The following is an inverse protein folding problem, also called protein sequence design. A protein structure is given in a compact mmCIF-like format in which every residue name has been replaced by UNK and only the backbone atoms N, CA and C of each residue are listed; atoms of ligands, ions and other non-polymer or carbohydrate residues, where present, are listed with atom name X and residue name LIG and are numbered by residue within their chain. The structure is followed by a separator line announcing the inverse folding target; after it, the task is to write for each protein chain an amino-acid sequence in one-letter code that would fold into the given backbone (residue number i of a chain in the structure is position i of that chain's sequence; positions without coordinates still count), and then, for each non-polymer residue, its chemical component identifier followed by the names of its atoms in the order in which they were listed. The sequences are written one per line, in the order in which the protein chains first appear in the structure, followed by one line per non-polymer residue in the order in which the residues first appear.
data_IF_717677450223
#
_entry.id   IF_717677450223
#
_cell.length_a   1.000
_cell.length_b   1.000
_cell.length_c   1.000
_cell.angle_alpha   90.00
_cell.angle_beta   90.00
_cell.angle_gamma   90.00
#
_symmetry.space_group_name_H-M   'P 1'
#
loop_
_entity.id
_entity.type
_entity.pdbx_description
1 polymer ?
2 non-polymer ?
3 water ?
#
# COMPACT_ATOMS: atom_id res chain seq x y z
N UNK A 78 -9.18 -8.56 -17.13
CA UNK A 78 -10.27 -7.61 -17.34
C UNK A 78 -10.62 -6.86 -16.04
N UNK A 79 -10.63 -7.60 -14.93
CA UNK A 79 -10.97 -7.01 -13.63
C UNK A 79 -10.09 -5.81 -13.31
N UNK A 80 -8.78 -6.02 -13.32
CA UNK A 80 -7.80 -5.00 -12.93
C UNK A 80 -6.51 -5.39 -13.64
N UNK A 81 -6.64 -6.28 -14.62
CA UNK A 81 -5.48 -6.74 -15.38
C UNK A 81 -4.92 -5.63 -16.26
N UNK A 82 -5.76 -5.06 -17.12
CA UNK A 82 -5.33 -3.93 -17.95
C UNK A 82 -4.80 -2.77 -17.12
N UNK A 83 -5.17 -2.70 -15.84
CA UNK A 83 -4.60 -1.70 -14.95
C UNK A 83 -3.11 -1.93 -14.77
N UNK A 84 -2.75 -3.08 -14.20
CA UNK A 84 -1.34 -3.37 -13.93
C UNK A 84 -0.59 -3.83 -15.17
N UNK A 85 -1.27 -4.38 -16.18
CA UNK A 85 -0.60 -4.71 -17.43
C UNK A 85 -0.04 -3.45 -18.08
N UNK A 86 -0.85 -2.41 -18.20
CA UNK A 86 -0.36 -1.15 -18.74
C UNK A 86 0.55 -0.44 -17.75
N UNK A 87 0.39 -0.70 -16.45
CA UNK A 87 1.32 -0.17 -15.46
C UNK A 87 2.71 -0.76 -15.63
N UNK A 88 2.79 -2.01 -16.12
CA UNK A 88 4.09 -2.59 -16.41
C UNK A 88 4.79 -1.85 -17.53
N UNK A 89 4.06 -1.51 -18.58
CA UNK A 89 4.62 -0.80 -19.73
C UNK A 89 4.73 0.70 -19.50
N UNK A 90 4.21 1.22 -18.39
CA UNK A 90 4.25 2.64 -18.06
C UNK A 90 3.56 3.49 -19.13
N UNK A 91 2.56 2.91 -19.80
CA UNK A 91 1.80 3.65 -20.83
C UNK A 91 0.73 4.46 -20.13
N UNK A 92 1.01 5.75 -19.92
CA UNK A 92 0.08 6.61 -19.20
C UNK A 92 -1.18 6.84 -20.01
N UNK A 93 -1.02 7.27 -21.27
CA UNK A 93 -2.15 7.66 -22.10
C UNK A 93 -3.06 6.49 -22.47
N UNK A 94 -2.73 5.28 -22.05
CA UNK A 94 -3.47 4.11 -22.51
C UNK A 94 -4.64 3.74 -21.61
N UNK A 95 -4.48 3.85 -20.29
CA UNK A 95 -5.59 3.72 -19.36
C UNK A 95 -6.05 5.09 -18.84
N UNK A 96 -5.27 6.15 -19.06
CA UNK A 96 -5.84 7.50 -19.07
C UNK A 96 -6.96 7.60 -20.10
N UNK A 97 -6.95 6.71 -21.11
CA UNK A 97 -8.00 6.69 -22.12
C UNK A 97 -9.36 6.30 -21.55
N UNK A 98 -9.43 5.81 -20.31
CA UNK A 98 -10.70 5.36 -19.74
C UNK A 98 -11.33 6.40 -18.81
N UNK A 99 -11.04 7.68 -19.02
CA UNK A 99 -11.81 8.74 -18.38
C UNK A 99 -13.11 9.05 -19.11
N UNK A 100 -13.29 8.52 -20.31
CA UNK A 100 -14.48 8.76 -21.11
C UNK A 100 -14.88 7.51 -21.89
N UNK A 106 -17.41 -1.54 -18.61
CA UNK A 106 -16.52 -0.44 -18.26
C UNK A 106 -16.67 -0.03 -16.79
N UNK A 107 -16.51 1.26 -16.50
CA UNK A 107 -16.23 1.76 -15.16
C UNK A 107 -17.49 2.07 -14.35
N UNK A 108 -17.27 2.62 -13.15
CA UNK A 108 -18.22 3.34 -12.31
C UNK A 108 -17.47 4.57 -11.79
N UNK A 109 -18.12 5.50 -11.08
CA UNK A 109 -17.35 6.63 -10.53
C UNK A 109 -16.26 6.22 -9.56
N UNK A 110 -16.43 5.12 -8.83
CA UNK A 110 -15.41 4.70 -7.87
C UNK A 110 -14.19 4.14 -8.58
N UNK A 111 -14.41 3.26 -9.58
CA UNK A 111 -13.30 2.79 -10.39
C UNK A 111 -12.67 3.91 -11.21
N UNK A 112 -13.41 5.00 -11.44
CA UNK A 112 -12.84 6.14 -12.16
C UNK A 112 -11.85 6.89 -11.27
N UNK A 113 -12.15 7.02 -9.98
CA UNK A 113 -11.23 7.69 -9.07
C UNK A 113 -10.06 6.79 -8.70
N UNK A 114 -10.32 5.49 -8.55
CA UNK A 114 -9.22 4.54 -8.35
C UNK A 114 -8.21 4.64 -9.48
N UNK A 115 -8.68 4.79 -10.70
CA UNK A 115 -7.79 4.96 -11.84
C UNK A 115 -7.04 6.28 -11.75
N UNK A 116 -7.76 7.37 -11.48
CA UNK A 116 -7.14 8.70 -11.48
C UNK A 116 -6.01 8.80 -10.46
N UNK A 117 -6.20 8.22 -9.28
CA UNK A 117 -5.16 8.28 -8.26
C UNK A 117 -3.95 7.42 -8.63
N UNK A 118 -4.14 6.39 -9.47
CA UNK A 118 -3.01 5.62 -9.96
C UNK A 118 -2.16 6.47 -10.89
N UNK A 119 -2.80 7.22 -11.80
CA UNK A 119 -2.05 8.09 -12.71
C UNK A 119 -1.39 9.25 -11.98
N UNK A 120 -1.86 9.60 -10.78
CA UNK A 120 -1.17 10.58 -9.97
C UNK A 120 0.25 10.13 -9.63
N UNK A 121 0.50 8.82 -9.63
CA UNK A 121 1.85 8.32 -9.48
C UNK A 121 2.64 8.43 -10.79
N UNK A 122 1.97 8.33 -11.94
CA UNK A 122 2.66 8.49 -13.22
C UNK A 122 2.85 9.97 -13.55
N UNK A 123 1.76 10.63 -13.94
CA UNK A 123 1.78 12.07 -14.19
C UNK A 123 1.34 12.77 -12.90
N UNK A 124 2.27 13.50 -12.29
CA UNK A 124 2.07 14.10 -10.98
C UNK A 124 1.08 15.28 -11.00
N UNK A 125 0.39 15.52 -12.11
CA UNK A 125 -0.63 16.55 -12.17
C UNK A 125 -2.01 16.00 -12.51
N UNK A 126 -2.14 14.70 -12.71
CA UNK A 126 -3.45 14.06 -12.85
C UNK A 126 -3.94 13.80 -11.43
N UNK A 127 -4.72 14.73 -10.90
CA UNK A 127 -5.12 14.73 -9.51
C UNK A 127 -6.61 14.42 -9.43
N UNK A 128 -7.03 13.41 -8.67
CA UNK A 128 -8.45 13.28 -8.33
C UNK A 128 -8.77 14.27 -7.21
N UNK A 129 -9.64 15.23 -7.49
CA UNK A 129 -9.91 16.26 -6.50
C UNK A 129 -10.82 15.71 -5.41
N UNK A 130 -11.03 16.54 -4.38
CA UNK A 130 -11.54 16.05 -3.09
C UNK A 130 -12.92 15.41 -3.22
N UNK A 131 -13.81 16.03 -4.00
CA UNK A 131 -15.21 15.59 -4.02
C UNK A 131 -15.33 14.13 -4.43
N UNK A 132 -14.63 13.73 -5.49
CA UNK A 132 -14.66 12.33 -5.90
C UNK A 132 -13.90 11.44 -4.92
N UNK A 133 -12.97 12.00 -4.15
CA UNK A 133 -12.27 11.22 -3.13
C UNK A 133 -13.10 11.09 -1.86
N UNK A 134 -13.78 12.16 -1.46
CA UNK A 134 -14.65 12.11 -0.29
C UNK A 134 -15.85 11.19 -0.52
N UNK A 135 -16.30 11.07 -1.77
CA UNK A 135 -17.44 10.20 -2.04
C UNK A 135 -17.06 8.73 -1.92
N UNK A 136 -15.92 8.35 -2.50
CA UNK A 136 -15.44 6.97 -2.32
C UNK A 136 -15.10 6.69 -0.86
N UNK A 137 -14.45 7.64 -0.19
CA UNK A 137 -14.14 7.47 1.23
C UNK A 137 -15.40 7.31 2.06
N UNK A 138 -16.45 8.09 1.76
CA UNK A 138 -17.71 7.93 2.49
C UNK A 138 -18.34 6.57 2.22
N UNK A 139 -18.28 6.11 0.96
CA UNK A 139 -18.78 4.77 0.64
C UNK A 139 -18.07 3.71 1.46
N UNK A 140 -16.74 3.78 1.53
CA UNK A 140 -15.98 2.78 2.28
C UNK A 140 -16.25 2.87 3.78
N UNK A 141 -16.59 4.06 4.27
CA UNK A 141 -16.87 4.21 5.70
C UNK A 141 -18.13 3.46 6.11
N UNK A 142 -19.13 3.38 5.24
CA UNK A 142 -20.37 2.67 5.54
C UNK A 142 -20.40 1.25 4.98
N UNK A 143 -19.34 0.81 4.28
CA UNK A 143 -19.29 -0.58 3.87
C UNK A 143 -19.25 -1.46 5.11
N UNK A 144 -20.16 -2.43 5.18
CA UNK A 144 -20.23 -3.30 6.34
C UNK A 144 -19.21 -4.43 6.25
N UNK A 145 -19.09 -5.06 5.09
CA UNK A 145 -18.15 -6.15 4.86
C UNK A 145 -17.24 -5.80 3.69
N UNK A 146 -15.93 -5.91 3.91
CA UNK A 146 -14.94 -5.53 2.91
C UNK A 146 -14.61 -6.74 2.04
N UNK A 147 -14.97 -6.67 0.77
CA UNK A 147 -14.59 -7.68 -0.20
C UNK A 147 -13.47 -7.19 -1.10
N UNK A 148 -13.17 -8.01 -2.12
CA UNK A 148 -12.13 -7.66 -3.09
C UNK A 148 -12.38 -6.29 -3.72
N UNK A 149 -13.65 -5.92 -3.91
CA UNK A 149 -13.98 -4.64 -4.51
C UNK A 149 -13.51 -3.49 -3.64
N UNK A 150 -13.87 -3.52 -2.35
CA UNK A 150 -13.53 -2.41 -1.45
C UNK A 150 -12.04 -2.36 -1.16
N UNK A 151 -11.39 -3.52 -1.04
CA UNK A 151 -9.97 -3.55 -0.70
C UNK A 151 -9.12 -2.96 -1.82
N UNK A 152 -9.42 -3.33 -3.07
CA UNK A 152 -8.65 -2.81 -4.19
C UNK A 152 -8.90 -1.32 -4.38
N UNK A 153 -10.11 -0.86 -4.10
CA UNK A 153 -10.42 0.56 -4.21
C UNK A 153 -9.62 1.38 -3.21
N UNK A 154 -9.63 0.95 -1.94
CA UNK A 154 -8.88 1.67 -0.90
C UNK A 154 -7.39 1.62 -1.17
N UNK A 155 -6.86 0.43 -1.46
CA UNK A 155 -5.42 0.28 -1.63
C UNK A 155 -4.85 1.14 -2.73
N UNK A 156 -5.61 1.34 -3.81
CA UNK A 156 -5.12 2.15 -4.93
C UNK A 156 -5.20 3.64 -4.64
N UNK A 157 -5.90 4.07 -3.59
CA UNK A 157 -6.02 5.49 -3.25
C UNK A 157 -5.54 5.76 -1.83
N UNK A 158 -4.61 4.96 -1.32
CA UNK A 158 -4.12 5.19 0.05
C UNK A 158 -3.33 6.48 0.15
N UNK A 159 -2.83 7.01 -0.97
CA UNK A 159 -2.02 8.22 -0.97
C UNK A 159 -2.72 9.42 -1.60
N UNK A 160 -4.00 9.29 -1.93
CA UNK A 160 -4.79 10.43 -2.39
C UNK A 160 -5.95 10.77 -1.48
N UNK A 161 -6.63 9.76 -0.92
CA UNK A 161 -7.57 10.04 0.15
C UNK A 161 -6.79 10.59 1.33
N UNK A 162 -7.40 11.52 2.06
CA UNK A 162 -6.72 12.13 3.20
C UNK A 162 -6.30 11.05 4.20
N UNK A 163 -5.12 11.23 4.79
CA UNK A 163 -4.53 10.19 5.62
C UNK A 163 -5.46 9.79 6.75
N UNK A 164 -6.09 10.76 7.40
CA UNK A 164 -6.95 10.47 8.55
C UNK A 164 -8.05 9.47 8.17
N UNK A 165 -8.61 9.61 6.97
CA UNK A 165 -9.60 8.63 6.52
C UNK A 165 -8.96 7.30 6.14
N UNK A 166 -7.82 7.34 5.45
CA UNK A 166 -7.15 6.12 5.03
C UNK A 166 -6.84 5.23 6.23
N UNK A 167 -6.33 5.82 7.31
CA UNK A 167 -5.99 5.02 8.49
C UNK A 167 -7.24 4.43 9.13
N UNK A 168 -8.31 5.24 9.25
CA UNK A 168 -9.55 4.71 9.82
C UNK A 168 -10.15 3.63 8.92
N UNK A 169 -10.11 3.83 7.61
CA UNK A 169 -10.61 2.83 6.68
C UNK A 169 -9.76 1.56 6.72
N UNK A 170 -8.43 1.72 6.77
CA UNK A 170 -7.57 0.56 6.95
C UNK A 170 -7.88 -0.16 8.25
N UNK A 171 -8.04 0.60 9.34
CA UNK A 171 -8.39 0.01 10.62
C UNK A 171 -9.71 -0.74 10.57
N UNK A 172 -10.68 -0.26 9.78
CA UNK A 172 -11.95 -0.95 9.65
C UNK A 172 -11.87 -2.12 8.69
N UNK A 173 -11.07 -2.00 7.62
CA UNK A 173 -10.91 -3.11 6.69
C UNK A 173 -10.27 -4.31 7.38
N UNK A 174 -9.32 -4.05 8.28
CA UNK A 174 -8.65 -5.13 9.01
C UNK A 174 -9.63 -5.93 9.85
N UNK A 175 -10.69 -5.30 10.34
CA UNK A 175 -11.64 -5.95 11.23
C UNK A 175 -12.86 -6.50 10.52
N UNK A 176 -13.01 -6.25 9.21
CA UNK A 176 -14.25 -6.63 8.53
C UNK A 176 -14.02 -7.16 7.12
N UNK A 177 -12.81 -7.60 6.78
CA UNK A 177 -12.57 -8.15 5.45
C UNK A 177 -13.05 -9.59 5.37
N UNK A 178 -13.67 -9.93 4.25
CA UNK A 178 -14.27 -11.24 4.07
C UNK A 178 -13.17 -12.24 3.67
N UNK A 179 -12.99 -13.27 4.49
CA UNK A 179 -12.03 -14.31 4.16
C UNK A 179 -12.38 -15.59 4.92
N UNK A 180 -12.25 -16.71 4.23
CA UNK A 180 -12.23 -18.04 4.81
C UNK A 180 -10.96 -18.75 4.33
N UNK A 181 -10.85 -20.03 4.66
CA UNK A 181 -9.55 -20.70 4.60
C UNK A 181 -9.17 -21.27 3.24
N UNK A 182 -10.13 -21.46 2.32
CA UNK A 182 -9.72 -21.81 0.96
C UNK A 182 -9.09 -20.58 0.35
N UNK A 183 -9.90 -19.56 0.08
CA UNK A 183 -9.45 -18.35 -0.60
C UNK A 183 -8.91 -17.38 0.45
N UNK A 184 -7.58 -17.28 0.52
CA UNK A 184 -6.93 -16.30 1.38
C UNK A 184 -6.37 -15.14 0.57
N UNK A 185 -6.86 -14.94 -0.65
CA UNK A 185 -6.40 -13.82 -1.47
C UNK A 185 -6.74 -12.48 -0.79
N UNK A 186 -7.89 -12.41 -0.13
CA UNK A 186 -8.26 -11.19 0.58
C UNK A 186 -7.32 -10.92 1.75
N UNK A 187 -6.79 -11.98 2.37
CA UNK A 187 -5.85 -11.80 3.47
C UNK A 187 -4.54 -11.19 2.99
N UNK A 188 -4.07 -11.61 1.79
CA UNK A 188 -2.83 -11.10 1.24
C UNK A 188 -2.90 -9.60 0.96
N UNK A 189 -3.85 -9.18 0.13
CA UNK A 189 -3.93 -7.77 -0.27
C UNK A 189 -4.33 -6.87 0.89
N UNK A 190 -5.04 -7.40 1.89
CA UNK A 190 -5.25 -6.65 3.13
C UNK A 190 -3.92 -6.46 3.85
N UNK A 191 -3.09 -7.50 3.90
CA UNK A 191 -1.77 -7.38 4.50
C UNK A 191 -0.90 -6.40 3.73
N UNK A 192 -0.91 -6.49 2.39
CA UNK A 192 -0.16 -5.54 1.57
C UNK A 192 -0.68 -4.12 1.77
N UNK A 193 -2.00 -3.97 1.92
CA UNK A 193 -2.56 -2.64 2.15
C UNK A 193 -2.12 -2.09 3.50
N UNK A 194 -2.25 -2.90 4.56
CA UNK A 194 -1.85 -2.45 5.89
C UNK A 194 -0.37 -2.06 5.92
N UNK A 195 0.48 -2.79 5.19
CA UNK A 195 1.90 -2.46 5.15
C UNK A 195 2.12 -1.15 4.41
N UNK A 196 1.42 -0.95 3.28
CA UNK A 196 1.55 0.30 2.54
C UNK A 196 1.09 1.49 3.36
N UNK A 197 0.01 1.31 4.13
CA UNK A 197 -0.45 2.36 5.04
C UNK A 197 0.55 2.57 6.18
N UNK A 198 1.26 1.52 6.59
CA UNK A 198 2.31 1.69 7.59
C UNK A 198 3.45 2.53 7.04
N UNK A 199 3.86 2.28 5.79
CA UNK A 199 4.89 3.10 5.16
C UNK A 199 4.42 4.55 5.08
N UNK A 200 3.16 4.77 4.72
CA UNK A 200 2.63 6.14 4.69
C UNK A 200 2.55 6.73 6.09
N UNK A 201 2.23 5.91 7.08
CA UNK A 201 2.18 6.40 8.46
C UNK A 201 3.55 6.81 8.95
N UNK A 202 4.59 6.07 8.55
CA UNK A 202 5.96 6.49 8.87
C UNK A 202 6.29 7.79 8.17
N UNK A 203 5.84 7.94 6.92
CA UNK A 203 6.07 9.18 6.19
C UNK A 203 5.44 10.37 6.89
N UNK A 204 4.22 10.21 7.40
CA UNK A 204 3.51 11.28 8.08
C UNK A 204 3.89 11.41 9.55
N UNK A 205 4.86 10.63 10.02
CA UNK A 205 5.30 10.65 11.42
C UNK A 205 4.17 10.36 12.40
N UNK A 206 3.23 9.50 11.99
CA UNK A 206 2.14 9.07 12.87
C UNK A 206 2.56 7.78 13.57
N UNK A 207 3.45 7.95 14.55
CA UNK A 207 4.09 6.80 15.19
C UNK A 207 3.14 6.02 16.07
N UNK A 208 2.15 6.69 16.67
CA UNK A 208 1.12 5.97 17.42
C UNK A 208 0.33 5.05 16.50
N UNK A 209 0.06 5.50 15.26
CA UNK A 209 -0.62 4.66 14.30
C UNK A 209 0.30 3.56 13.77
N UNK A 210 1.61 3.84 13.70
CA UNK A 210 2.56 2.81 13.28
C UNK A 210 2.58 1.64 14.26
N UNK A 211 2.55 1.93 15.56
CA UNK A 211 2.50 0.88 16.57
C UNK A 211 1.28 -0.01 16.38
N UNK A 212 0.14 0.58 16.08
CA UNK A 212 -1.07 -0.21 15.87
C UNK A 212 -0.94 -1.11 14.64
N UNK A 213 -0.47 -0.53 13.54
CA UNK A 213 -0.38 -1.30 12.29
C UNK A 213 0.66 -2.41 12.39
N UNK A 214 1.73 -2.20 13.15
CA UNK A 214 2.79 -3.21 13.24
C UNK A 214 2.24 -4.48 13.90
N UNK A 215 1.46 -4.32 14.96
CA UNK A 215 0.89 -5.49 15.62
C UNK A 215 -0.20 -6.14 14.77
N UNK A 216 -0.92 -5.36 13.97
CA UNK A 216 -1.94 -5.94 13.11
C UNK A 216 -1.33 -6.73 11.96
N UNK A 217 -0.20 -6.25 11.43
CA UNK A 217 0.44 -6.95 10.32
C UNK A 217 1.12 -8.23 10.81
N UNK A 218 1.70 -8.20 12.00
CA UNK A 218 2.34 -9.40 12.54
C UNK A 218 1.33 -10.51 12.75
N UNK A 219 0.09 -10.16 13.14
CA UNK A 219 -0.95 -11.18 13.27
C UNK A 219 -1.42 -11.69 11.92
N UNK A 220 -1.45 -10.84 10.90
CA UNK A 220 -1.82 -11.28 9.56
C UNK A 220 -0.77 -12.21 8.98
N UNK A 221 0.52 -11.98 9.28
CA UNK A 221 1.60 -12.80 8.76
C UNK A 221 1.85 -14.05 9.58
N UNK A 222 1.52 -14.02 10.88
CA UNK A 222 1.89 -15.11 11.78
C UNK A 222 1.27 -16.43 11.32
N UNK A 223 2.10 -17.47 11.31
CA UNK A 223 1.70 -18.82 10.90
C UNK A 223 1.10 -18.82 9.49
N UNK A 224 1.54 -17.87 8.67
CA UNK A 224 1.29 -17.86 7.24
C UNK A 224 2.63 -17.83 6.52
N UNK A 225 2.62 -18.18 5.24
CA UNK A 225 3.86 -18.19 4.48
C UNK A 225 3.85 -17.10 3.41
N UNK A 226 3.57 -15.87 3.83
CA UNK A 226 3.52 -14.73 2.92
C UNK A 226 4.88 -14.02 2.98
N UNK A 227 5.85 -14.60 2.29
CA UNK A 227 7.23 -14.13 2.39
C UNK A 227 7.41 -12.76 1.75
N UNK A 228 6.66 -12.46 0.68
CA UNK A 228 6.76 -11.14 0.07
C UNK A 228 6.32 -10.05 1.04
N UNK A 229 5.15 -10.23 1.66
CA UNK A 229 4.68 -9.27 2.64
C UNK A 229 5.62 -9.24 3.86
N UNK A 230 6.19 -10.39 4.22
CA UNK A 230 7.15 -10.41 5.33
C UNK A 230 8.40 -9.60 4.99
N UNK A 231 8.84 -9.63 3.74
CA UNK A 231 10.01 -8.86 3.35
C UNK A 231 9.72 -7.36 3.36
N UNK A 232 8.57 -6.96 2.80
CA UNK A 232 8.19 -5.55 2.80
C UNK A 232 7.92 -5.06 4.22
N UNK A 233 7.31 -5.91 5.05
CA UNK A 233 7.07 -5.54 6.44
C UNK A 233 8.36 -5.40 7.23
N UNK A 234 9.37 -6.21 6.91
CA UNK A 234 10.67 -6.08 7.58
C UNK A 234 11.32 -4.74 7.23
N UNK A 235 11.32 -4.36 5.95
CA UNK A 235 11.85 -3.07 5.57
C UNK A 235 11.08 -1.94 6.23
N UNK A 236 9.74 -2.03 6.23
CA UNK A 236 8.93 -0.99 6.86
C UNK A 236 9.20 -0.90 8.35
N UNK A 237 9.48 -2.04 9.00
CA UNK A 237 9.84 -2.01 10.41
C UNK A 237 11.18 -1.32 10.62
N UNK A 238 12.16 -1.60 9.77
CA UNK A 238 13.43 -0.90 9.85
C UNK A 238 13.29 0.58 9.52
N UNK A 239 12.42 0.91 8.57
CA UNK A 239 12.13 2.30 8.24
C UNK A 239 11.53 3.03 9.43
N UNK A 240 10.55 2.40 10.10
CA UNK A 240 9.98 2.98 11.30
C UNK A 240 11.02 3.19 12.38
N UNK A 241 11.86 2.17 12.62
CA UNK A 241 12.88 2.28 13.66
C UNK A 241 13.94 3.31 13.31
N UNK A 242 14.25 3.48 12.02
CA UNK A 242 15.25 4.46 11.63
C UNK A 242 14.72 5.88 11.75
N UNK A 243 13.57 6.16 11.12
CA UNK A 243 13.04 7.52 11.13
C UNK A 243 12.74 8.00 12.55
N UNK A 244 12.45 7.08 13.46
CA UNK A 244 12.13 7.44 14.84
C UNK A 244 13.36 7.57 15.72
N UNK A 245 14.41 6.79 15.46
CA UNK A 245 15.58 6.77 16.32
C UNK A 245 16.90 6.78 15.59
N UNK A 246 16.93 6.63 14.27
CA UNK A 246 18.17 6.47 13.51
C UNK A 246 19.00 5.33 14.08
N UNK A 247 18.31 4.28 14.53
CA UNK A 247 18.96 3.18 15.21
C UNK A 247 19.71 2.29 14.23
N UNK A 248 20.78 1.68 14.72
CA UNK A 248 21.52 0.71 13.91
C UNK A 248 20.67 -0.50 13.58
N UNK A 249 19.72 -0.85 14.45
CA UNK A 249 18.87 -2.00 14.21
C UNK A 249 17.93 -1.77 13.03
N UNK A 250 17.37 -0.56 12.92
CA UNK A 250 16.54 -0.26 11.77
C UNK A 250 17.31 -0.30 10.46
N UNK A 251 18.58 0.11 10.48
CA UNK A 251 19.44 0.01 9.31
C UNK A 251 19.55 -1.45 8.87
N UNK A 252 19.82 -2.34 9.83
CA UNK A 252 20.05 -3.75 9.49
C UNK A 252 18.79 -4.39 8.92
N UNK A 253 17.64 -4.11 9.51
CA UNK A 253 16.38 -4.67 9.00
C UNK A 253 16.15 -4.28 7.54
N UNK A 254 16.34 -2.99 7.23
CA UNK A 254 16.15 -2.53 5.86
C UNK A 254 17.14 -3.18 4.91
N UNK A 255 18.41 -3.29 5.32
CA UNK A 255 19.42 -3.93 4.48
C UNK A 255 19.18 -5.42 4.34
N UNK A 256 18.57 -6.05 5.35
CA UNK A 256 18.26 -7.47 5.24
C UNK A 256 17.10 -7.72 4.28
N UNK A 257 16.10 -6.83 4.30
CA UNK A 257 14.98 -6.96 3.36
C UNK A 257 15.46 -6.76 1.93
N UNK A 258 16.36 -5.80 1.70
CA UNK A 258 16.93 -5.61 0.38
C UNK A 258 17.70 -6.86 -0.04
N UNK A 259 18.36 -7.52 0.91
CA UNK A 259 19.13 -8.72 0.59
C UNK A 259 18.23 -9.88 0.18
N UNK A 260 17.04 -9.98 0.79
CA UNK A 260 16.09 -11.00 0.37
C UNK A 260 15.68 -10.76 -1.08
N UNK A 261 15.35 -9.51 -1.42
CA UNK A 261 15.02 -9.18 -2.80
C UNK A 261 16.18 -9.45 -3.73
N UNK A 262 17.42 -9.22 -3.27
CA UNK A 262 18.59 -9.51 -4.08
C UNK A 262 18.72 -11.00 -4.33
N UNK A 263 18.53 -11.82 -3.29
CA UNK A 263 18.74 -13.25 -3.40
C UNK A 263 17.70 -13.89 -4.33
N UNK A 264 16.47 -13.41 -4.29
CA UNK A 264 15.38 -13.98 -5.08
C UNK A 264 15.30 -13.38 -6.48
N UNK A 265 16.29 -12.61 -6.90
CA UNK A 265 16.30 -12.07 -8.24
C UNK A 265 15.26 -11.00 -8.52
N UNK A 266 14.76 -10.35 -7.47
CA UNK A 266 13.77 -9.28 -7.63
C UNK A 266 14.51 -7.96 -7.76
N UNK A 267 15.08 -7.76 -8.96
CA UNK A 267 15.98 -6.62 -9.15
C UNK A 267 15.25 -5.28 -9.10
N UNK A 268 14.08 -5.20 -9.74
CA UNK A 268 13.34 -3.93 -9.76
C UNK A 268 12.93 -3.51 -8.35
N UNK A 269 12.38 -4.44 -7.58
CA UNK A 269 12.02 -4.13 -6.20
C UNK A 269 13.26 -3.82 -5.36
N UNK A 270 14.34 -4.58 -5.57
CA UNK A 270 15.56 -4.35 -4.80
C UNK A 270 16.14 -2.96 -5.07
N UNK A 271 16.07 -2.50 -6.32
CA UNK A 271 16.65 -1.20 -6.65
C UNK A 271 15.79 -0.05 -6.12
N UNK A 272 14.47 -0.19 -6.21
CA UNK A 272 13.60 0.84 -5.65
C UNK A 272 13.76 0.93 -4.13
N UNK A 273 13.88 -0.22 -3.46
CA UNK A 273 14.08 -0.20 -2.02
C UNK A 273 15.48 0.27 -1.65
N UNK A 274 16.46 0.04 -2.54
CA UNK A 274 17.82 0.52 -2.28
C UNK A 274 17.87 2.04 -2.34
N UNK A 275 17.25 2.64 -3.36
CA UNK A 275 17.26 4.09 -3.48
C UNK A 275 16.52 4.75 -2.33
N UNK A 276 15.38 4.16 -1.93
CA UNK A 276 14.68 4.63 -0.74
C UNK A 276 15.58 4.57 0.48
N UNK A 277 16.34 3.48 0.62
CA UNK A 277 17.28 3.35 1.72
C UNK A 277 18.42 4.36 1.59
N UNK A 278 18.91 4.55 0.37
CA UNK A 278 19.99 5.52 0.15
C UNK A 278 19.58 6.91 0.59
N UNK A 279 18.35 7.32 0.25
CA UNK A 279 17.89 8.65 0.63
C UNK A 279 17.79 8.80 2.14
N UNK A 280 17.37 7.74 2.85
CA UNK A 280 17.18 7.83 4.29
C UNK A 280 18.47 8.18 5.01
N UNK A 281 19.56 7.48 4.70
CA UNK A 281 20.82 7.70 5.41
C UNK A 281 21.57 8.89 4.83
N UNK A 282 21.41 9.17 3.53
CA UNK A 282 22.11 10.27 2.88
C UNK A 282 21.31 11.58 2.92
N UNK A 283 20.49 11.77 3.95
CA UNK A 283 19.68 12.97 4.10
C UNK A 283 19.35 13.20 5.57
N UNK A 284 20.38 13.49 6.36
CA UNK A 284 20.21 13.72 7.80
C UNK A 284 21.47 14.32 8.40
X LIG B 1 22.45 -1.87 0.30
X LIG B 1 23.53 -2.43 1.11
X LIG B 1 21.19 -1.95 1.04
X LIG B 1 22.75 -0.48 -0.01
X LIG B 1 22.32 -2.64 -0.94
X LIG C 1 2.42 10.43 17.35
X LIG C 1 3.23 9.51 18.14
X LIG C 1 1.29 10.90 18.16
X LIG C 1 3.23 11.58 16.94
X LIG C 1 1.91 9.74 16.17
#
# INVERSE_FOLDING_TARGET
MKSKLGSTLRKVRNGKQISICSVADEHLSKSQISRFERGESEISCIRLINILDKLHITLDEFLILHDEDYTKTESFANLVQYIRKQYSLQNINNIQSLLSDSSNYTLDPFEKTMVKSILHTMDSSIIPSDDELLQLADYLFKVEKWGYYEIILLGNCVRTIDYNSVFLLTKEMLNNYIYSSLNKTNKRIVTQLAINCLILSIDMEEFTNCFYLIDEIKALLDNELNFYEQTVFLYATGYFEFKRWQSTSGIEKMKQAIQVLDILGEDNLKLHYTIHFDKLINNK
SO4 S O1 O2 O3 O4
SO4 S O1 O2 O3 O4
#
